data_IF_505826587900
#
_entry.id   IF_505826587900
#
_cell.length_a   1.000
_cell.length_b   1.000
_cell.length_c   1.000
_cell.angle_alpha   90.00
_cell.angle_beta   90.00
_cell.angle_gamma   90.00
#
_symmetry.space_group_name_H-M   'P 1'
#
loop_
_entity.id
_entity.type
_entity.pdbx_description
1 polymer ?
#
# COMPACT_ATOMS: atom_id res chain seq x y z
N UNK A 1 4.01 20.72 1.51
CA UNK A 1 3.96 20.37 0.51
C UNK A 1 2.19 20.10 0.00
N UNK A 2 2.28 20.75 -1.38
CA UNK A 2 0.56 20.46 -1.65
C UNK A 2 0.07 19.10 -1.84
N UNK A 3 -1.12 18.96 -1.34
CA UNK A 3 -1.75 17.83 -1.50
C UNK A 3 -1.51 17.20 -3.20
N UNK A 4 -1.83 17.91 -3.90
CA UNK A 4 -1.31 17.83 -5.68
C UNK A 4 -0.33 17.03 -5.86
N UNK A 5 0.60 18.18 -5.33
CA UNK A 5 2.50 17.66 -5.32
C UNK A 5 2.50 16.35 -5.16
N UNK A 6 1.51 15.81 -3.62
CA UNK A 6 2.23 14.16 -3.19
C UNK A 6 1.51 13.53 -3.92
N UNK A 7 0.49 13.02 -4.33
CA UNK A 7 -0.11 12.97 -5.68
C UNK A 7 0.44 12.52 -6.99
N UNK A 8 0.71 13.96 -7.71
CA UNK A 8 1.62 13.66 -8.47
C UNK A 8 3.62 12.48 -8.41
N UNK A 9 3.53 12.81 -7.01
CA UNK A 9 4.71 11.95 -6.68
C UNK A 9 4.42 10.38 -6.74
N UNK A 10 2.88 10.38 -6.26
CA UNK A 10 2.54 8.78 -6.29
C UNK A 10 2.22 8.36 -7.71
N UNK A 11 1.93 9.26 -8.49
CA UNK A 11 1.39 8.95 -10.34
C UNK A 11 3.37 8.32 -10.83
N UNK A 12 3.71 9.18 -10.51
CA UNK A 12 5.65 8.99 -10.88
C UNK A 12 6.33 7.87 -10.94
N UNK A 13 5.92 7.32 -9.45
CA UNK A 13 6.44 6.34 -8.24
C UNK A 13 5.40 5.04 -8.96
N UNK A 14 4.63 4.99 -9.34
CA UNK A 14 3.13 3.88 -9.61
C UNK A 14 3.43 3.89 -11.43
N UNK A 15 4.64 4.34 -11.77
CA UNK A 15 4.44 4.54 -13.35
C UNK A 15 6.15 4.10 -13.75
N UNK A 16 6.52 3.77 -12.80
CA UNK A 16 7.86 3.57 -12.83
C UNK A 16 8.50 2.09 -12.81
N UNK A 17 8.65 1.90 -14.07
CA UNK A 17 8.93 0.74 -14.66
C UNK A 17 9.95 -0.41 -13.35
N UNK A 18 11.14 0.47 -13.34
CA UNK A 18 12.12 0.04 -12.62
C UNK A 18 11.70 -0.27 -11.21
N UNK A 19 10.53 0.44 -10.30
CA UNK A 19 10.24 0.18 -9.31
C UNK A 19 9.49 -0.87 -9.00
N UNK A 20 9.32 -2.07 -8.21
CA UNK A 20 8.63 -3.76 -8.25
C UNK A 20 8.25 -2.94 -6.59
N UNK A 21 6.64 -2.44 -7.09
CA UNK A 21 5.57 -2.42 -6.34
C UNK A 21 5.02 -3.02 -5.53
N UNK A 22 5.44 -4.63 -4.66
CA UNK A 22 4.58 -5.57 -4.69
C UNK A 22 3.83 -4.72 -2.94
N UNK A 23 2.72 -5.70 -3.60
CA UNK A 23 1.66 -5.14 -2.45
C UNK A 23 1.84 -5.53 -1.00
N UNK A 24 2.38 -7.12 -0.86
CA UNK A 24 2.65 -7.61 0.70
C UNK A 24 3.78 -7.15 1.05
N UNK A 25 4.98 -6.07 0.47
CA UNK A 25 5.82 -5.61 0.81
C UNK A 25 5.83 -4.17 1.41
N UNK A 26 4.77 -3.68 0.28
CA UNK A 26 4.20 -2.48 0.68
C UNK A 26 3.04 -2.23 2.27
N UNK A 27 2.66 -3.44 2.62
CA UNK A 27 2.27 -3.70 3.63
C UNK A 27 2.83 -3.83 4.65
N UNK A 28 3.75 -4.96 4.58
CA UNK A 28 4.90 -4.90 5.98
C UNK A 28 5.75 -3.66 6.49
N UNK A 29 6.54 -2.89 5.30
CA UNK A 29 6.54 -1.82 5.34
C UNK A 29 6.21 -0.79 6.47
N UNK A 30 4.70 -0.33 6.00
CA UNK A 30 3.73 0.46 6.44
C UNK A 30 3.14 -0.40 8.26
N UNK A 31 3.28 -1.70 8.24
CA UNK A 31 3.06 -2.24 9.12
C UNK A 31 4.13 -1.82 10.64
N UNK A 32 5.52 -2.19 9.86
CA UNK A 32 6.67 -1.68 10.51
C UNK A 32 6.80 -0.33 11.08
N UNK A 33 6.27 0.57 10.21
CA UNK A 33 6.09 1.83 10.32
C UNK A 33 5.43 2.09 11.49
N UNK A 34 4.11 1.41 11.55
CA UNK A 34 2.79 2.22 12.70
C UNK A 34 3.68 1.04 14.10
N UNK A 35 4.72 0.46 13.80
CA UNK A 35 4.88 -0.16 15.18
C UNK A 35 5.90 0.71 16.09
N UNK A 36 5.82 2.08 14.99
CA UNK A 36 6.26 2.96 16.39
C UNK A 36 5.22 3.57 16.79
N UNK A 37 5.47 3.77 18.36
CA UNK A 37 4.52 4.66 19.05
C UNK A 37 4.00 6.08 18.87
N UNK A 38 5.95 6.53 18.06
CA UNK A 38 5.17 8.40 17.90
C UNK A 38 4.51 8.63 16.97
N UNK A 39 3.65 7.77 16.21
CA UNK A 39 2.87 7.62 15.36
C UNK A 39 1.51 7.52 15.75
N UNK A 40 0.63 8.15 16.49
CA UNK A 40 -0.47 8.69 16.94
C UNK A 40 -1.46 9.07 15.89
N UNK A 41 -2.67 9.34 16.80
CA UNK A 41 -3.40 10.39 16.65
C UNK A 41 -4.47 10.24 15.05
N UNK A 42 -4.29 11.30 14.41
CA UNK A 42 -5.11 11.24 12.93
C UNK A 42 -4.62 10.65 12.08
N UNK A 43 -3.12 11.19 12.05
CA UNK A 43 -2.05 10.01 11.19
C UNK A 43 -2.33 8.88 11.06
N UNK A 44 -1.96 8.43 12.53
CA UNK A 44 -2.14 6.82 12.65
C UNK A 44 -3.46 6.41 11.72
N UNK A 45 -3.90 6.59 12.03
CA UNK A 45 -5.91 6.14 11.78
C UNK A 45 -5.76 6.79 9.86
N UNK A 46 -5.25 7.35 9.53
CA UNK A 46 -5.49 7.60 8.13
C UNK A 46 -4.23 6.57 7.44
N UNK A 47 -3.70 6.29 8.11
CA UNK A 47 -2.51 5.48 7.68
C UNK A 47 -2.48 3.57 7.91
N UNK A 48 -3.57 3.44 8.74
CA UNK A 48 -4.33 1.90 9.09
C UNK A 48 -5.19 2.13 7.83
N UNK A 49 -5.92 3.05 7.72
CA UNK A 49 -6.85 2.75 6.45
C UNK A 49 -6.49 2.63 5.57
N UNK A 50 -5.22 3.11 4.82
CA UNK A 50 -4.70 2.88 3.80
C UNK A 50 -3.90 1.05 3.69
N UNK A 51 -3.20 0.75 4.80
CA UNK A 51 -2.90 -0.63 5.07
C UNK A 51 -3.77 -1.79 5.01
N UNK A 52 -5.21 -1.31 5.33
CA UNK A 52 -6.45 -1.79 5.59
C UNK A 52 -6.91 -2.08 3.79
N UNK A 53 -6.48 -0.84 3.16
CA UNK A 53 -6.90 -0.80 1.74
C UNK A 53 -6.09 -1.77 0.87
N UNK A 54 -4.89 -1.81 1.10
CA UNK A 54 -3.43 -2.29 0.41
C UNK A 54 -4.05 -3.79 0.62
N UNK A 55 -4.48 -4.37 2.01
CA UNK A 55 -4.28 -5.72 2.19
C UNK A 55 -5.79 -6.67 1.50
N UNK A 56 -6.76 -5.43 1.23
CA UNK A 56 -8.00 -6.02 0.46
C UNK A 56 -7.64 -6.36 -0.79
N UNK A 57 -6.71 -5.16 -1.30
CA UNK A 57 -6.05 -5.64 -2.86
C UNK A 57 -5.72 -6.52 -2.99
N UNK A 58 -4.53 -6.70 -2.22
CA UNK A 58 -3.67 -7.84 -2.46
C UNK A 58 -4.54 -9.14 -1.98
N UNK A 59 -5.30 -9.11 -1.15
CA UNK A 59 -6.17 -10.80 -1.57
C UNK A 59 -6.73 -10.98 -2.40
N UNK A 60 -7.45 -10.06 -3.17
CA UNK A 60 -8.16 -9.72 -4.37
C UNK A 60 -7.05 -10.44 -5.50
N UNK A 61 -5.97 -10.03 -5.63
CA UNK A 61 -4.97 -10.12 -6.95
C UNK A 61 -4.83 -11.96 -6.54
N UNK A 62 -4.75 -12.52 -5.16
CA UNK A 62 -4.38 -13.49 -5.23
C UNK A 62 -5.18 -14.67 -5.39
N UNK A 63 -6.42 -14.47 -4.91
CA UNK A 63 -7.74 -15.07 -5.11
C UNK A 63 -7.53 -14.79 -7.07
N UNK A 64 -7.79 -13.81 -7.54
CA UNK A 64 -7.60 -13.76 -8.99
C UNK A 64 -6.77 -15.01 -9.76
N UNK A 65 -5.62 -14.68 -8.99
CA UNK A 65 -4.16 -15.84 -9.60
C UNK A 65 -4.86 -17.19 -9.04
N UNK A 66 -5.11 -17.65 -8.35
CA UNK A 66 -5.93 -18.74 -7.94
C UNK A 66 -6.97 -19.42 -8.71
N UNK A 67 -7.80 -18.21 -9.14
CA UNK A 67 -8.67 -18.78 -9.95
C UNK A 67 -8.24 -19.36 -11.20
N UNK A 68 -6.90 -18.16 -12.05
CA UNK A 68 -6.57 -18.58 -12.81
C UNK A 68 -6.04 -20.07 -13.05
N UNK A 69 -4.85 -20.28 -11.84
CA UNK A 69 -4.46 -21.34 -11.87
C UNK A 69 -5.14 -22.57 -11.89
N UNK A 70 -6.49 -23.07 -11.81
CA UNK A 70 -7.39 -24.03 -11.57
C UNK A 70 -8.06 -24.42 -12.89
N UNK A 71 -7.95 -23.41 -13.89
CA UNK A 71 -8.46 -23.48 -15.61
C UNK A 71 -7.04 -24.30 -16.10
#
# INVERSE_FOLDING_TARGET
MDPDDVIRRFEELALDDDQDLDVDDAIALLAALLADDAIEGKERAALEQVGATLYRVGLNERVIAAAKRRR
#
